data_IF_566959858466
#
_entry.id   IF_566959858466
#
_cell.length_a   1.000
_cell.length_b   1.000
_cell.length_c   1.000
_cell.angle_alpha   90.00
_cell.angle_beta   90.00
_cell.angle_gamma   90.00
#
_symmetry.space_group_name_H-M   'P 1'
#
loop_
_entity.id
_entity.type
_entity.pdbx_description
1 polymer ?
#
# COMPACT_ATOMS: atom_id res chain seq x y z
N UNK A 1 49.11 -35.75 -21.86
CA UNK A 1 49.18 -36.95 -21.77
C UNK A 1 48.61 -37.75 -20.90
N UNK A 2 47.92 -38.32 -20.94
CA UNK A 2 46.40 -39.18 -19.96
C UNK A 2 47.28 -40.48 -20.12
N UNK A 3 46.97 -41.23 -18.96
CA UNK A 3 47.52 -42.65 -19.17
C UNK A 3 46.23 -43.32 -19.40
N UNK A 4 46.25 -45.03 -19.49
CA UNK A 4 45.27 -45.72 -20.41
C UNK A 4 44.21 -45.75 -19.28
N UNK A 5 44.04 -45.31 -18.23
CA UNK A 5 42.75 -44.92 -17.18
C UNK A 5 42.32 -43.30 -17.36
N UNK A 6 42.83 -42.82 -18.49
CA UNK A 6 42.12 -41.50 -18.46
C UNK A 6 42.61 -40.27 -17.15
N UNK A 7 43.57 -40.86 -16.17
CA UNK A 7 43.97 -40.75 -14.92
C UNK A 7 45.10 -39.05 -15.28
N UNK A 8 44.78 -37.70 -15.15
CA UNK A 8 46.07 -36.63 -15.26
C UNK A 8 46.62 -37.27 -14.05
N UNK A 9 47.90 -37.90 -14.37
CA UNK A 9 49.62 -37.43 -13.33
C UNK A 9 49.99 -36.18 -12.86
N UNK A 10 49.40 -35.93 -11.48
CA UNK A 10 50.09 -34.88 -11.61
C UNK A 10 49.87 -33.61 -11.06
N UNK A 11 47.96 -33.41 -11.72
CA UNK A 11 47.67 -32.48 -11.84
C UNK A 11 46.64 -31.72 -10.53
N UNK A 12 46.54 -30.47 -10.34
CA UNK A 12 45.92 -30.26 -9.42
C UNK A 12 44.62 -30.39 -9.48
N UNK A 13 43.62 -30.39 -8.67
CA UNK A 13 42.02 -30.03 -8.28
C UNK A 13 41.58 -29.41 -9.57
N UNK A 14 40.30 -29.68 -10.75
CA UNK A 14 39.65 -28.87 -11.78
C UNK A 14 39.28 -29.59 -12.49
N UNK A 15 38.57 -28.84 -13.32
CA UNK A 15 37.71 -29.64 -14.73
C UNK A 15 38.69 -30.14 -15.68
N UNK A 16 38.20 -31.14 -15.81
CA UNK A 16 39.38 -31.56 -17.32
C UNK A 16 38.13 -32.71 -18.00
N UNK A 17 38.48 -32.68 -19.37
CA UNK A 17 37.61 -33.62 -20.20
C UNK A 17 37.50 -35.11 -19.79
N UNK A 18 35.97 -35.68 -19.51
CA UNK A 18 35.54 -36.97 -18.98
C UNK A 18 35.88 -37.84 -19.76
N UNK A 19 37.05 -38.67 -19.06
CA UNK A 19 37.24 -40.03 -19.63
C UNK A 19 36.28 -40.94 -20.08
N UNK A 20 35.06 -40.54 -19.02
CA UNK A 20 33.80 -41.70 -19.35
C UNK A 20 32.98 -41.38 -20.55
N UNK A 21 33.19 -40.10 -21.05
CA UNK A 21 32.30 -39.67 -22.23
C UNK A 21 30.91 -38.90 -22.15
N UNK A 22 30.71 -39.58 -20.55
CA UNK A 22 29.40 -38.57 -20.18
C UNK A 22 28.90 -37.29 -20.68
N UNK A 23 29.91 -36.40 -20.20
CA UNK A 23 29.57 -35.25 -20.27
C UNK A 23 31.11 -34.41 -21.04
N UNK A 24 31.02 -33.06 -21.32
CA UNK A 24 32.51 -32.48 -21.92
C UNK A 24 33.29 -32.69 -20.71
N UNK A 25 32.97 -32.16 -19.95
CA UNK A 25 34.07 -32.22 -18.67
C UNK A 25 33.26 -33.04 -17.31
N UNK A 26 34.49 -33.68 -16.26
CA UNK A 26 34.64 -33.53 -15.45
C UNK A 26 35.19 -33.08 -14.31
N UNK A 27 34.89 -32.96 -12.70
CA UNK A 27 35.56 -32.41 -12.17
C UNK A 27 36.41 -33.70 -11.49
N UNK A 28 37.91 -33.17 -11.33
CA UNK A 28 39.26 -34.19 -10.52
C UNK A 28 39.41 -33.42 -9.61
N UNK A 29 39.42 -34.00 -7.95
CA UNK A 29 39.40 -33.86 -7.06
C UNK A 29 41.36 -33.92 -6.69
N UNK A 30 41.85 -34.45 -7.48
CA UNK A 30 43.13 -34.36 -7.00
C UNK A 30 43.80 -35.77 -6.94
N UNK A 31 43.04 -36.39 -5.96
CA UNK A 31 43.41 -38.03 -6.44
C UNK A 31 42.19 -38.82 -7.44
N UNK A 32 40.93 -38.48 -7.29
CA UNK A 32 39.95 -39.00 -7.99
C UNK A 32 39.23 -38.51 -8.91
N UNK A 33 38.01 -38.94 -9.70
CA UNK A 33 37.28 -37.96 -10.79
C UNK A 33 36.28 -38.00 -9.59
N UNK A 34 35.47 -37.21 -9.63
CA UNK A 34 34.34 -37.25 -9.35
C UNK A 34 32.38 -37.28 -9.52
N UNK A 35 31.84 -37.24 -8.86
CA UNK A 35 30.24 -37.08 -9.98
C UNK A 35 29.94 -35.73 -10.38
N UNK A 36 30.59 -34.92 -10.37
CA UNK A 36 30.24 -33.46 -10.92
C UNK A 36 31.06 -33.48 -12.09
N UNK A 37 29.70 -33.58 -13.04
CA UNK A 37 29.71 -33.16 -14.54
C UNK A 37 29.30 -31.81 -14.98
N UNK A 38 30.23 -31.51 -15.98
CA UNK A 38 29.70 -29.92 -16.92
C UNK A 38 28.51 -30.86 -17.91
N UNK A 39 27.30 -29.95 -17.55
CA UNK A 39 26.12 -30.18 -18.28
C UNK A 39 26.42 -29.87 -19.76
N UNK A 40 25.78 -30.88 -20.41
CA UNK A 40 26.17 -30.30 -22.01
C UNK A 40 25.22 -29.08 -22.22
N UNK A 41 25.79 -28.22 -22.74
CA UNK A 41 24.74 -27.08 -23.30
C UNK A 41 23.80 -27.40 -24.03
N UNK A 42 22.73 -27.48 -23.90
CA UNK A 42 21.54 -27.18 -24.86
C UNK A 42 21.42 -25.75 -25.40
N UNK A 43 21.60 -25.73 -26.64
CA UNK A 43 21.94 -24.51 -27.57
C UNK A 43 21.02 -23.09 -26.76
N UNK A 44 21.70 -22.86 -26.11
CA UNK A 44 21.10 -21.37 -25.18
C UNK A 44 22.35 -19.87 -25.97
N UNK A 45 21.89 -19.68 -27.07
CA UNK A 45 22.45 -18.60 -27.76
C UNK A 45 23.12 -17.27 -26.03
N UNK A 46 24.52 -17.19 -26.27
CA UNK A 46 25.31 -16.85 -24.88
C UNK A 46 25.23 -15.39 -25.42
N UNK A 47 25.04 -14.19 -24.14
CA UNK A 47 25.53 -12.97 -24.75
C UNK A 47 26.71 -12.94 -24.33
N UNK A 48 27.31 -11.63 -25.22
CA UNK A 48 28.32 -10.91 -24.63
C UNK A 48 27.54 -9.65 -24.66
N UNK A 49 27.63 -8.46 -23.86
CA UNK A 49 27.94 -7.16 -23.96
C UNK A 49 29.30 -6.75 -23.44
N UNK A 50 29.96 -5.83 -24.37
CA UNK A 50 29.51 -4.69 -24.15
C UNK A 50 29.99 -3.97 -26.19
N UNK A 51 29.51 -3.95 -27.03
CA UNK A 51 29.25 -2.80 -27.85
C UNK A 51 28.16 -2.59 -28.63
N UNK A 52 27.91 -1.31 -28.59
CA UNK A 52 26.27 -0.66 -29.20
C UNK A 52 25.98 -1.26 -30.86
N UNK A 53 25.70 -2.38 -30.29
CA UNK A 53 24.86 -3.52 -31.30
C UNK A 53 23.61 -3.40 -31.41
N UNK A 54 22.85 -3.13 -32.31
CA UNK A 54 20.91 -3.11 -31.96
C UNK A 54 20.63 -4.13 -31.65
N UNK A 55 20.19 -4.37 -30.96
CA UNK A 55 19.04 -5.71 -29.52
C UNK A 55 18.25 -6.27 -30.48
N UNK A 56 19.04 -7.89 -31.08
CA UNK A 56 17.89 -8.67 -32.03
C UNK A 56 16.57 -8.59 -31.14
N UNK A 57 15.84 -8.09 -31.79
CA UNK A 57 13.81 -8.33 -30.95
C UNK A 57 13.50 -10.23 -31.02
N UNK A 58 14.21 -10.90 -30.11
CA UNK A 58 13.41 -12.26 -29.64
C UNK A 58 12.12 -11.93 -29.29
N UNK A 59 10.97 -12.81 -30.32
CA UNK A 59 9.98 -12.48 -29.40
C UNK A 59 9.98 -13.33 -28.45
N UNK A 60 9.54 -12.22 -27.41
CA UNK A 60 9.34 -12.47 -25.92
C UNK A 60 7.90 -13.13 -26.10
N UNK A 61 7.91 -14.92 -25.30
CA UNK A 61 6.88 -15.10 -24.87
C UNK A 61 6.36 -14.32 -24.02
N UNK A 62 4.85 -13.77 -24.67
CA UNK A 62 4.20 -12.91 -23.34
C UNK A 62 3.41 -13.91 -22.80
N UNK A 63 4.23 -13.77 -21.28
CA UNK A 63 3.66 -14.56 -20.14
C UNK A 63 2.30 -14.14 -20.07
N UNK A 64 1.84 -14.97 -20.90
CA UNK A 64 -0.46 -14.50 -20.57
C UNK A 64 -0.34 -15.21 -18.66
N UNK A 65 -0.15 -14.03 -18.34
CA UNK A 65 -0.84 -13.88 -17.11
C UNK A 65 -2.27 -14.82 -16.91
N UNK A 66 -2.65 -16.17 -16.37
CA UNK A 66 -3.71 -16.38 -16.57
C UNK A 66 -5.12 -15.27 -16.01
N UNK A 67 -6.06 -14.97 -17.17
CA UNK A 67 -7.11 -14.22 -16.95
C UNK A 67 -8.02 -14.98 -16.08
N UNK A 68 -8.29 -13.73 -14.46
CA UNK A 68 -8.89 -14.25 -13.28
C UNK A 68 -10.15 -14.95 -13.69
N UNK A 69 -10.62 -15.95 -13.07
CA UNK A 69 -11.99 -16.69 -13.62
C UNK A 69 -12.92 -15.05 -13.13
N UNK A 70 -14.23 -15.03 -14.19
CA UNK A 70 -15.26 -14.14 -14.41
C UNK A 70 -16.14 -14.94 -13.03
N UNK A 71 -16.85 -14.00 -12.20
CA UNK A 71 -17.54 -14.29 -11.50
C UNK A 71 -19.04 -14.50 -11.98
N UNK A 72 -19.89 -15.39 -11.10
CA UNK A 72 -21.05 -15.55 -11.67
C UNK A 72 -21.92 -14.00 -11.63
N UNK A 73 -22.65 -14.13 -13.43
CA UNK A 73 -23.36 -12.76 -12.83
C UNK A 73 -24.62 -12.80 -11.67
N UNK A 74 -24.54 -13.57 -11.32
CA UNK A 74 -26.16 -13.59 -9.86
C UNK A 74 -25.36 -13.09 -8.69
N UNK A 75 -23.89 -13.27 -8.79
CA UNK A 75 -23.27 -12.80 -7.51
C UNK A 75 -23.31 -11.62 -7.44
N UNK A 76 -23.70 -10.74 -6.02
CA UNK A 76 -23.31 -9.39 -5.88
C UNK A 76 -21.99 -8.91 -5.55
N UNK A 77 -21.62 -7.80 -6.31
CA UNK A 77 -20.57 -7.45 -6.75
C UNK A 77 -20.34 -6.04 -4.83
N UNK A 78 -21.41 -5.78 -4.57
CA UNK A 78 -21.48 -5.10 -3.72
C UNK A 78 -21.43 -5.32 -1.98
N UNK A 79 -20.36 -4.60 -1.48
CA UNK A 79 -20.31 -5.17 0.22
C UNK A 79 -21.01 -4.10 1.12
N UNK A 80 -21.57 -4.09 2.31
CA UNK A 80 -21.78 -3.24 2.94
C UNK A 80 -20.51 -2.44 3.74
N UNK A 81 -19.68 -3.21 3.97
CA UNK A 81 -18.55 -3.29 4.27
C UNK A 81 -17.75 -2.03 3.57
N UNK A 82 -17.41 -1.98 2.36
CA UNK A 82 -16.89 -1.12 2.02
C UNK A 82 -17.71 -0.12 1.78
N UNK A 83 -18.76 0.40 1.88
CA UNK A 83 -19.59 1.35 2.01
C UNK A 83 -19.27 2.10 3.64
N UNK A 84 -19.31 0.76 4.72
CA UNK A 84 -18.56 1.44 5.85
C UNK A 84 -17.30 2.28 5.98
N UNK A 85 -16.14 1.63 5.03
CA UNK A 85 -14.81 2.12 4.84
C UNK A 85 -15.13 3.40 3.74
N UNK A 86 -15.58 3.54 2.92
CA UNK A 86 -15.94 4.91 2.21
C UNK A 86 -17.25 5.87 2.61
N UNK A 87 -17.98 5.74 3.51
CA UNK A 87 -18.53 6.78 4.46
C UNK A 87 -17.91 7.21 5.84
N UNK A 88 -17.00 6.00 6.34
CA UNK A 88 -16.25 6.37 7.49
C UNK A 88 -15.91 7.58 7.93
N UNK A 89 -15.26 8.16 6.90
CA UNK A 89 -14.35 9.60 7.44
C UNK A 89 -15.47 10.77 7.50
N UNK A 90 -16.87 10.47 6.72
CA UNK A 90 -17.97 11.54 7.58
C UNK A 90 -18.15 11.73 8.95
N UNK A 91 -17.89 10.51 9.79
CA UNK A 91 -17.46 10.15 11.08
C UNK A 91 -16.79 11.45 11.29
N UNK A 92 -15.50 11.44 11.05
CA UNK A 92 -14.86 12.76 11.20
C UNK A 92 -14.80 14.08 10.95
N UNK A 93 -15.74 14.02 9.72
CA UNK A 93 -16.67 15.34 9.38
C UNK A 93 -17.07 16.01 10.25
N UNK A 94 -18.29 15.17 10.65
CA UNK A 94 -19.18 15.35 11.51
C UNK A 94 -18.68 15.95 12.79
N UNK A 95 -17.81 15.16 13.37
CA UNK A 95 -16.76 15.44 14.80
C UNK A 95 -16.47 17.45 14.84
N UNK A 96 -15.71 17.42 13.19
CA UNK A 96 -15.09 18.42 13.32
C UNK A 96 -15.62 19.79 14.00
N UNK A 97 -16.91 20.04 13.97
CA UNK A 97 -17.17 21.03 14.33
C UNK A 97 -17.23 21.40 16.05
N UNK A 98 -17.34 20.35 16.90
CA UNK A 98 -16.90 19.98 17.73
C UNK A 98 -15.67 20.27 18.76
N UNK A 99 -14.58 20.58 17.93
CA UNK A 99 -13.29 20.95 18.05
C UNK A 99 -13.28 22.90 18.27
N UNK A 100 -13.40 23.16 19.64
CA UNK A 100 -13.68 24.07 19.78
C UNK A 100 -11.86 25.14 20.10
N UNK A 101 -11.82 26.04 19.43
CA UNK A 101 -10.63 26.78 19.92
C UNK A 101 -10.62 28.05 20.73
N UNK A 102 -10.51 27.90 22.11
CA UNK A 102 -10.52 29.11 22.62
C UNK A 102 -9.36 29.91 22.98
N UNK A 103 -8.76 31.44 22.80
CA UNK A 103 -8.05 32.20 23.14
C UNK A 103 -8.73 33.00 24.74
N UNK A 104 -8.32 32.65 25.73
CA UNK A 104 -8.16 33.81 26.77
C UNK A 104 -8.50 34.99 26.76
N UNK A 105 -8.74 35.52 26.97
CA UNK A 105 -8.77 36.99 27.58
C UNK A 105 -7.10 37.17 28.07
N UNK A 106 -6.29 37.90 27.62
CA UNK A 106 -4.60 38.31 28.38
C UNK A 106 -4.94 39.62 28.94
N UNK A 107 -4.90 40.01 30.60
CA UNK A 107 -4.80 41.16 30.99
C UNK A 107 -3.33 41.25 30.96
N UNK A 108 -3.15 42.60 29.72
CA UNK A 108 -1.66 43.24 29.66
C UNK A 108 -1.71 43.41 30.81
N UNK A 109 -2.33 44.07 31.45
CA UNK A 109 -1.83 44.77 33.02
C UNK A 109 -1.87 44.56 34.38
N UNK A 110 -2.17 42.80 34.25
CA UNK A 110 -1.68 41.89 35.16
C UNK A 110 -0.36 41.36 35.62
N UNK A 111 0.56 42.52 36.51
CA UNK A 111 1.64 41.51 37.29
C UNK A 111 1.95 40.47 36.30
N UNK A 112 1.41 39.64 36.87
CA UNK A 112 1.72 38.26 37.30
C UNK A 112 0.94 37.40 35.99
N UNK A 113 1.45 37.53 34.64
CA UNK A 113 1.00 37.13 33.45
C UNK A 113 0.66 35.58 33.63
N UNK A 114 -0.66 34.94 33.82
CA UNK A 114 -1.20 33.65 33.89
C UNK A 114 -0.64 32.74 32.69
N UNK A 115 0.25 32.14 32.04
CA UNK A 115 0.40 31.14 31.42
C UNK A 115 -0.87 30.73 30.60
N UNK A 116 -1.66 30.84 29.43
CA UNK A 116 -2.87 29.76 29.60
C UNK A 116 -2.49 28.30 29.76
N UNK A 117 -3.53 27.47 30.04
CA UNK A 117 -3.30 25.78 29.67
C UNK A 117 -3.69 25.76 28.52
N UNK A 118 -2.34 24.78 28.06
CA UNK A 118 -2.11 24.57 26.37
C UNK A 118 -3.39 23.62 25.63
N UNK A 119 -3.91 22.63 26.93
CA UNK A 119 -5.02 22.14 26.75
C UNK A 119 -6.59 22.32 26.81
N UNK A 120 -6.33 23.53 27.50
CA UNK A 120 -7.68 24.76 27.55
C UNK A 120 -7.69 25.27 25.88
N UNK A 121 -6.58 25.59 25.41
CA UNK A 121 -6.94 26.21 23.90
C UNK A 121 -7.41 25.26 23.50
N UNK A 122 -7.08 24.08 23.21
CA UNK A 122 -7.58 22.96 22.19
C UNK A 122 -8.94 22.19 22.53
N UNK A 123 -10.28 22.40 23.67
CA UNK A 123 -10.99 22.50 23.64
C UNK A 123 -10.86 21.29 24.98
N UNK A 124 -10.31 21.27 25.77
CA UNK A 124 -9.65 20.81 27.15
C UNK A 124 -9.85 19.15 26.97
N UNK A 125 -10.28 18.56 27.96
CA UNK A 125 -10.57 17.20 28.19
C UNK A 125 -10.91 16.55 27.02
N UNK A 126 -12.53 17.79 26.34
CA UNK A 126 -12.87 16.72 24.92
C UNK A 126 -12.06 16.44 23.84
N UNK A 127 -10.72 16.93 23.77
CA UNK A 127 -9.90 16.76 22.36
C UNK A 127 -9.30 15.18 22.86
N UNK A 128 -9.33 14.68 23.75
CA UNK A 128 -8.82 13.00 24.32
C UNK A 128 -9.74 12.31 23.87
N UNK A 129 -11.19 12.77 23.76
CA UNK A 129 -12.67 12.16 23.07
C UNK A 129 -12.11 11.94 21.98
N UNK A 130 -11.63 12.91 21.27
CA UNK A 130 -11.67 13.56 19.88
C UNK A 130 -10.70 12.44 19.05
N UNK A 131 -9.42 12.39 19.90
CA UNK A 131 -8.68 11.84 19.58
C UNK A 131 -8.39 10.00 19.79
N UNK A 132 -9.62 9.92 20.96
CA UNK A 132 -10.01 8.24 21.05
C UNK A 132 -10.70 7.63 20.11
N UNK A 133 -11.78 8.22 19.62
CA UNK A 133 -12.42 8.31 18.58
C UNK A 133 -12.05 8.37 16.94
N UNK A 134 -10.73 9.34 16.94
CA UNK A 134 -9.79 9.31 15.89
C UNK A 134 -9.03 7.75 15.15
N UNK A 135 -8.60 7.52 16.95
CA UNK A 135 -7.96 5.73 16.73
C UNK A 135 -8.80 5.02 17.00
N UNK A 136 -9.95 5.21 17.14
CA UNK A 136 -10.78 3.98 16.85
C UNK A 136 -11.74 3.64 15.32
N UNK A 137 -12.09 4.91 14.41
CA UNK A 137 -12.51 4.90 13.30
C UNK A 137 -11.38 4.01 12.62
N UNK A 138 -9.55 4.97 12.54
CA UNK A 138 -8.90 4.19 12.15
C UNK A 138 -9.17 2.57 12.43
N UNK A 139 -9.24 2.38 13.39
CA UNK A 139 -8.94 0.84 13.74
C UNK A 139 -10.22 0.15 12.83
N UNK A 140 -11.57 0.63 12.83
CA UNK A 140 -12.56 0.37 12.52
C UNK A 140 -12.67 0.00 10.46
N UNK A 141 -11.86 1.48 10.25
CA UNK A 141 -11.43 1.19 8.82
C UNK A 141 -10.91 -0.23 8.07
N UNK A 142 -9.65 -0.10 8.81
CA UNK A 142 -9.09 -1.33 8.82
C UNK A 142 -9.84 -2.61 8.96
N UNK A 143 -10.05 -3.25 10.09
CA UNK A 143 -11.36 -4.08 10.09
C UNK A 143 -12.32 -4.68 9.04
N UNK A 144 -12.53 -2.91 8.70
CA UNK A 144 -13.81 -3.10 7.75
C UNK A 144 -13.54 -3.71 6.34
N UNK A 145 -12.26 -3.01 5.71
CA UNK A 145 -11.75 -3.44 4.52
C UNK A 145 -11.27 -5.06 4.92
N UNK A 146 -10.86 -5.36 6.23
CA UNK A 146 -10.43 -7.29 6.11
C UNK A 146 -11.66 -7.62 6.19
N UNK A 147 -12.63 -7.24 6.32
CA UNK A 147 -14.29 -7.89 6.32
C UNK A 147 -14.71 -7.90 5.09
N UNK A 148 -14.49 -6.84 3.95
CA UNK A 148 -14.95 -6.69 3.13
C UNK A 148 -14.04 -7.71 1.92
N UNK A 149 -12.64 -7.66 1.82
CA UNK A 149 -11.70 -8.43 1.51
C UNK A 149 -12.19 -10.29 1.80
N UNK A 150 -12.33 -10.45 3.27
CA UNK A 150 -12.81 -12.05 3.40
C UNK A 150 -14.47 -12.04 2.53
N UNK A 151 -15.17 -11.41 2.69
CA UNK A 151 -16.70 -11.56 1.86
C UNK A 151 -16.11 -11.30 0.34
N UNK A 152 -15.18 -10.65 -0.68
CA UNK A 152 -14.80 -11.01 -1.75
C UNK A 152 -14.41 -12.50 -2.08
N UNK A 153 -13.19 -12.84 -1.18
CA UNK A 153 -13.14 -13.98 -0.90
C UNK A 153 -14.46 -15.30 -1.28
N UNK A 154 -15.09 -15.48 -0.03
CA UNK A 154 -16.23 -16.03 0.03
C UNK A 154 -17.03 -16.51 -0.84
N UNK A 155 -16.96 -14.73 -2.01
CA UNK A 155 -17.84 -15.00 -3.21
C UNK A 155 -16.80 -15.09 -4.44
N UNK A 156 -16.14 -15.69 -4.02
CA UNK A 156 -15.30 -16.89 -5.22
C UNK A 156 -14.11 -15.64 -6.34
N UNK A 157 -13.93 -14.43 -5.38
CA UNK A 157 -12.69 -13.82 -6.34
C UNK A 157 -11.41 -13.94 -5.56
N UNK A 158 -11.07 -14.78 -6.50
CA UNK A 158 -9.65 -15.30 -6.50
C UNK A 158 -8.38 -13.90 -6.55
N UNK A 159 -7.92 -13.80 -5.59
CA UNK A 159 -6.77 -13.18 -4.99
C UNK A 159 -7.19 -11.52 -4.90
N UNK A 160 -8.13 -11.30 -4.22
CA UNK A 160 -8.56 -9.78 -3.94
C UNK A 160 -7.34 -8.63 -4.00
N UNK A 161 -8.14 -8.00 -3.85
CA UNK A 161 -6.90 -6.68 -3.45
C UNK A 161 -6.63 -6.24 -1.75
N UNK A 162 -5.24 -6.35 -1.54
CA UNK A 162 -5.01 -7.26 0.09
C UNK A 162 -5.51 -6.08 0.94
N UNK A 163 -6.52 -6.04 1.85
CA UNK A 163 -7.03 -5.40 2.85
C UNK A 163 -5.72 -4.01 3.44
N UNK A 164 -4.49 -4.64 4.01
CA UNK A 164 -3.37 -3.89 4.65
C UNK A 164 -3.16 -2.47 3.99
N UNK A 165 -3.15 -2.73 2.34
CA UNK A 165 -3.43 -1.32 1.82
C UNK A 165 -4.25 0.42 2.29
N UNK A 166 -5.37 -0.13 3.01
CA UNK A 166 -6.09 0.69 4.03
C UNK A 166 -5.14 1.49 4.44
N UNK A 167 -3.91 0.62 5.40
CA UNK A 167 -3.06 1.45 6.03
C UNK A 167 -2.29 2.68 5.24
N UNK A 168 -1.85 2.56 4.22
CA UNK A 168 -1.61 3.54 3.39
C UNK A 168 -2.16 4.55 3.06
N UNK A 169 -3.37 4.10 2.70
CA UNK A 169 -4.97 5.08 2.63
C UNK A 169 -6.22 3.99 2.20
N UNK A 170 -7.18 3.97 2.91
CA UNK A 170 -8.44 3.90 2.36
C UNK A 170 -8.78 4.10 0.76
N UNK A 171 -8.56 5.50 0.24
CA UNK A 171 -8.95 5.34 -1.44
C UNK A 171 -7.88 4.47 -1.69
N UNK A 172 -6.89 4.41 -1.51
CA UNK A 172 -5.51 3.32 -2.34
C UNK A 172 -6.38 2.18 -2.65
N UNK A 173 -7.15 1.95 -1.07
CA UNK A 173 -7.91 0.14 -0.84
C UNK A 173 -9.17 0.18 -1.75
N UNK A 174 -9.95 1.21 -1.98
CA UNK A 174 -11.32 1.63 -2.67
C UNK A 174 -10.89 1.47 -3.72
N UNK A 175 -9.68 1.98 -4.44
CA UNK A 175 -9.60 2.31 -5.57
C UNK A 175 -9.14 0.41 -6.22
N UNK A 176 -7.73 -0.18 -5.78
CA UNK A 176 -7.08 -1.42 -5.99
C UNK A 176 -8.53 -1.91 -6.46
N UNK A 177 -9.44 -2.20 -5.03
CA UNK A 177 -10.74 -3.54 -4.74
C UNK A 177 -11.29 -3.38 -6.47
N UNK A 178 -11.96 -2.17 -6.65
CA UNK A 178 -12.68 -2.10 -7.44
C UNK A 178 -11.94 -2.07 -8.52
N UNK A 179 -11.26 -1.87 -9.27
CA UNK A 179 -10.16 -2.15 -10.57
C UNK A 179 -10.36 -3.61 -10.67
N UNK A 180 -10.08 -4.50 -9.44
CA UNK A 180 -10.27 -5.62 -9.12
C UNK A 180 -11.78 -6.21 -9.37
N UNK A 181 -12.73 -5.96 -8.78
CA UNK A 181 -13.96 -6.34 -9.10
C UNK A 181 -14.98 -6.02 -10.45
N UNK A 182 -13.94 -5.02 -11.24
CA UNK A 182 -14.56 -4.31 -12.64
C UNK A 182 -14.06 -5.68 -13.36
N UNK A 183 -12.56 -6.01 -13.48
CA UNK A 183 -12.37 -7.22 -14.19
C UNK A 183 -12.81 -8.34 -14.20
N UNK A 184 -13.24 -8.76 -12.80
CA UNK A 184 -13.86 -9.81 -13.10
C UNK A 184 -15.54 -10.27 -12.72
N UNK A 185 -16.11 -8.74 -12.92
CA UNK A 185 -17.54 -8.95 -13.05
C UNK A 185 -17.96 -8.06 -14.07
N UNK A 186 -17.72 -7.97 -15.24
CA UNK A 186 -17.84 -7.90 -16.82
C UNK A 186 -18.38 -6.41 -16.48
N UNK A 187 -17.31 -6.15 -15.77
CA UNK A 187 -17.25 -4.10 -15.60
C UNK A 187 -18.47 -3.28 -14.77
N UNK A 188 -18.98 -4.29 -13.90
CA UNK A 188 -19.84 -3.72 -12.50
C UNK A 188 -18.60 -3.50 -11.12
N UNK A 189 -19.50 -3.01 -10.57
CA UNK A 189 -18.65 -2.29 -9.43
C UNK A 189 -18.33 -1.09 -8.94
N UNK A 190 -18.35 -0.71 -9.74
CA UNK A 190 -17.79 0.94 -9.82
C UNK A 190 -18.56 2.06 -8.83
N UNK A 191 -19.84 1.52 -7.95
CA UNK A 191 -20.63 2.19 -7.21
C UNK A 191 -19.82 2.60 -5.63
N UNK A 192 -18.57 1.68 -5.32
CA UNK A 192 -18.13 2.18 -4.09
C UNK A 192 -17.05 3.46 -4.10
N UNK A 193 -15.99 3.43 -5.53
CA UNK A 193 -15.45 4.29 -5.87
C UNK A 193 -16.13 5.89 -6.10
N UNK A 194 -17.33 5.91 -6.85
CA UNK A 194 -18.10 7.65 -6.84
C UNK A 194 -18.55 7.61 -5.58
N UNK A 195 -18.61 6.68 -4.91
CA UNK A 195 -19.78 6.85 -3.23
C UNK A 195 -18.21 7.36 -2.71
N UNK A 196 -17.15 7.00 -2.59
CA UNK A 196 -15.54 7.83 -1.96
C UNK A 196 -15.22 8.50 -2.59
N UNK A 197 -15.74 9.09 -3.80
CA UNK A 197 -14.93 10.25 -4.52
C UNK A 197 -16.22 11.55 -4.15
N UNK A 198 -17.14 11.02 -3.94
CA UNK A 198 -18.35 11.91 -3.53
C UNK A 198 -18.25 12.57 -1.82
N UNK A 199 -18.00 11.43 -1.02
CA UNK A 199 -17.63 11.49 0.24
C UNK A 199 -16.74 12.87 0.37
N UNK A 200 -14.66 12.22 -0.60
CA UNK A 200 -14.26 13.37 -0.39
C UNK A 200 -14.31 14.58 -0.85
N UNK A 201 -15.61 14.81 -1.91
CA UNK A 201 -15.78 16.07 -2.35
C UNK A 201 -16.43 16.85 -1.01
N UNK A 202 -17.30 16.04 -0.94
CA UNK A 202 -18.20 16.66 0.56
C UNK A 202 -17.73 17.16 1.90
N UNK A 203 -16.63 16.15 2.55
CA UNK A 203 -15.78 16.28 3.45
C UNK A 203 -14.89 17.42 2.99
N UNK A 204 -14.03 17.74 1.52
CA UNK A 204 -13.37 18.55 1.44
C UNK A 204 -14.03 20.23 1.70
N UNK A 205 -15.17 19.88 1.26
CA UNK A 205 -16.25 21.78 0.88
C UNK A 205 -16.79 21.96 2.78
N UNK A 206 -17.18 20.43 3.59
CA UNK A 206 -17.35 21.28 4.68
C UNK A 206 -16.01 21.19 5.55
N UNK A 207 -15.19 20.81 5.34
CA UNK A 207 -13.37 21.03 6.08
C UNK A 207 -13.17 22.84 5.82
N UNK A 208 -13.85 22.92 4.78
CA UNK A 208 -13.39 24.41 4.22
C UNK A 208 -13.82 25.25 4.79
N UNK A 209 -15.56 25.23 4.34
CA UNK A 209 -16.27 25.88 5.10
C UNK A 209 -16.05 26.35 6.31
N UNK A 210 -15.24 24.85 7.01
CA UNK A 210 -15.17 25.18 8.92
C UNK A 210 -14.26 25.47 9.51
N UNK A 211 -12.95 25.84 8.23
CA UNK A 211 -11.51 26.64 8.23
C UNK A 211 -11.97 27.80 8.39
N UNK A 212 -13.03 28.17 7.54
CA UNK A 212 -13.03 29.51 7.51
C UNK A 212 -13.83 29.85 8.87
N UNK A 213 -14.87 29.33 8.79
CA UNK A 213 -15.68 29.82 10.21
C UNK A 213 -14.95 29.88 11.87
N UNK A 214 -13.71 28.67 11.73
CA UNK A 214 -12.95 28.42 12.55
C UNK A 214 -11.81 30.18 12.75
N UNK A 215 -10.95 30.05 11.77
CA UNK A 215 -10.26 31.68 11.37
C UNK A 215 -11.07 32.51 11.80
N UNK A 216 -12.37 33.06 11.25
CA UNK A 216 -12.91 34.50 11.60
C UNK A 216 -13.64 34.49 12.88
N UNK A 217 -13.95 33.46 13.71
CA UNK A 217 -13.88 33.41 15.00
C UNK A 217 -12.70 33.64 15.61
N UNK A 218 -11.45 33.07 15.65
CA UNK A 218 -10.28 33.44 16.06
C UNK A 218 -10.08 34.74 15.71
N UNK A 219 -9.98 35.09 14.71
CA UNK A 219 -9.52 37.08 14.72
C UNK A 219 -10.88 37.79 15.46
N UNK A 220 -11.94 37.31 15.10
CA UNK A 220 -13.16 37.90 15.99
C UNK A 220 -12.84 37.89 18.38
N UNK A 221 -12.26 36.70 18.54
CA UNK A 221 -11.51 36.70 19.85
C UNK A 221 -10.33 37.82 19.63
N UNK A 222 -9.46 37.58 19.04
CA UNK A 222 -8.48 38.55 19.14
C UNK A 222 -8.56 40.01 18.92
N UNK A 223 -9.37 40.40 18.07
CA UNK A 223 -9.87 41.81 17.89
C UNK A 223 -10.62 42.52 19.12
N UNK A 224 -11.87 41.26 19.69
CA UNK A 224 -12.16 41.81 20.99
C UNK A 224 -11.45 42.32 22.40
N UNK A 225 -10.01 41.28 22.56
CA UNK A 225 -9.19 41.74 23.63
C UNK A 225 -8.06 42.51 22.99
N UNK A 226 -7.92 42.76 21.99
CA UNK A 226 -7.25 44.53 21.75
C UNK A 226 -8.06 45.24 21.79
N UNK A 227 -9.88 45.82 21.64
CA UNK A 227 -10.54 46.25 22.59
C UNK A 227 -11.01 46.67 23.96
N UNK A 228 -10.75 45.35 24.64
CA UNK A 228 -11.32 45.40 25.93
C UNK A 228 -10.01 46.17 26.77
N UNK A 229 -8.57 45.99 26.20
CA UNK A 229 -7.47 46.63 26.81
C UNK A 229 -7.13 47.91 26.55
N UNK A 230 -8.03 48.50 26.01
CA UNK A 230 -7.74 49.84 25.71
C UNK A 230 -9.02 50.49 26.66
#
# INVERSE_FOLDING_TARGET
MTDANGTPGGVAPGWYADPYGAAPQRWWDGTQWTGHVSQPAVPQPAATQPQYAQVPQYPQPVAVRPARPELNPATPVGTVWIWLVALLPLLTIALLPTLQVHLPAIDLNDPTPTIPDPLALIGGPWYFVLMGVSWLSYAALVVFSWLDYRELTRRGVVRPFHWAWSFLSPLVYVIGRTVIVRSVANRRGMAPMWGAIAVIAVSFIVSTIWTITLTTSIFDQISRMAYTGA
#
